data_IF_313036692772
#
_entry.id   IF_313036692772
#
_cell.length_a   1.000
_cell.length_b   1.000
_cell.length_c   1.000
_cell.angle_alpha   90.00
_cell.angle_beta   90.00
_cell.angle_gamma   90.00
#
_symmetry.space_group_name_H-M   'P 1'
#
loop_
_entity.id
_entity.type
_entity.pdbx_description
1 polymer ?
#
# COMPACT_ATOMS: atom_id res chain seq x y z
N UNK A 1 17.27 26.21 16.63
CA UNK A 1 16.51 26.92 15.61
C UNK A 1 15.91 28.60 16.28
N UNK A 2 16.15 29.45 15.67
CA UNK A 2 15.66 30.74 16.33
C UNK A 2 14.26 30.67 16.14
N UNK A 3 13.85 30.81 17.64
CA UNK A 3 12.17 31.25 17.85
C UNK A 3 11.86 32.49 16.53
N UNK A 4 11.20 32.20 15.77
CA UNK A 4 10.62 33.82 15.49
C UNK A 4 9.57 33.97 16.02
N UNK A 5 10.10 35.14 16.42
CA UNK A 5 9.34 35.83 18.08
C UNK A 5 7.95 36.14 17.24
N UNK A 6 7.42 36.42 16.20
CA UNK A 6 6.89 37.45 15.60
C UNK A 6 6.02 36.16 14.96
N UNK A 7 5.61 35.23 14.81
CA UNK A 7 4.50 34.48 14.76
C UNK A 7 3.96 33.63 15.44
N UNK A 8 3.21 32.73 15.72
CA UNK A 8 2.35 32.27 16.77
C UNK A 8 2.81 30.63 15.99
N UNK A 9 2.87 29.87 16.99
CA UNK A 9 3.40 28.48 17.13
C UNK A 9 2.35 28.05 15.85
N UNK A 10 3.23 27.06 15.33
CA UNK A 10 2.56 25.57 14.17
C UNK A 10 1.65 24.99 15.00
N UNK A 11 0.73 24.01 14.56
CA UNK A 11 0.03 23.65 14.84
C UNK A 11 0.41 21.91 15.46
N UNK A 12 0.55 22.07 17.05
CA UNK A 12 1.62 21.19 17.56
C UNK A 12 1.15 19.74 16.60
N UNK A 13 -0.05 19.13 16.38
CA UNK A 13 -0.09 17.85 15.52
C UNK A 13 0.84 17.31 14.61
N UNK A 14 0.73 18.24 13.55
CA UNK A 14 1.80 18.77 12.64
C UNK A 14 3.22 18.07 12.78
N UNK A 15 3.82 19.52 13.99
CA UNK A 15 4.83 19.38 14.28
C UNK A 15 5.36 18.09 15.25
N UNK A 16 4.19 17.46 15.59
CA UNK A 16 4.54 15.59 16.71
C UNK A 16 4.79 14.75 15.52
N UNK A 17 4.25 15.38 14.29
CA UNK A 17 4.41 13.61 13.02
C UNK A 17 5.83 13.27 13.31
N UNK A 18 5.89 12.00 13.40
CA UNK A 18 7.31 11.32 13.13
C UNK A 18 7.36 11.30 11.69
N UNK A 19 8.75 11.65 11.50
CA UNK A 19 9.36 11.08 10.22
C UNK A 19 8.90 9.98 9.19
N UNK A 20 8.46 9.61 8.04
CA UNK A 20 8.46 8.71 7.80
C UNK A 20 9.67 7.97 7.57
N UNK A 21 9.76 6.96 8.20
CA UNK A 21 10.83 5.79 8.26
C UNK A 21 11.42 5.40 6.69
N UNK A 22 10.86 4.75 5.71
CA UNK A 22 10.81 5.04 4.76
C UNK A 22 11.59 6.11 4.01
N UNK A 23 11.21 7.57 3.95
CA UNK A 23 12.10 8.60 3.85
C UNK A 23 12.99 8.83 4.31
N UNK A 24 12.77 8.04 5.22
CA UNK A 24 14.50 8.61 6.42
C UNK A 24 15.52 7.70 6.07
N UNK A 25 15.14 6.53 5.57
CA UNK A 25 16.01 5.55 5.53
C UNK A 25 16.67 5.83 4.11
N UNK A 26 15.80 6.20 2.69
CA UNK A 26 16.03 6.69 1.73
C UNK A 26 17.14 7.96 1.77
N UNK A 27 17.06 9.00 2.46
CA UNK A 27 17.70 9.86 2.90
C UNK A 27 19.22 9.37 3.29
N UNK A 28 19.70 8.28 3.97
CA UNK A 28 20.68 8.30 5.01
C UNK A 28 21.30 7.70 3.35
N UNK A 29 20.98 6.47 2.31
CA UNK A 29 21.80 5.77 1.22
C UNK A 29 22.01 6.88 0.19
N UNK A 30 21.27 8.08 0.13
CA UNK A 30 20.74 8.91 -1.32
C UNK A 30 22.28 8.81 -2.07
N UNK A 31 23.24 9.32 -1.30
CA UNK A 31 24.58 9.69 -2.01
C UNK A 31 25.58 8.48 -2.07
N UNK A 32 25.20 7.47 -1.93
CA UNK A 32 26.06 5.92 -2.29
C UNK A 32 26.09 6.16 -3.57
N UNK A 33 26.96 5.51 -3.99
CA UNK A 33 27.27 5.95 -5.59
C UNK A 33 26.90 4.37 -6.07
N UNK A 34 26.58 4.17 -6.93
CA UNK A 34 26.01 2.77 -7.67
C UNK A 34 25.33 2.07 -7.02
N UNK A 35 24.40 2.63 -6.36
CA UNK A 35 23.37 1.77 -5.25
C UNK A 35 22.05 1.29 -5.99
N UNK A 36 22.33 -0.19 -6.25
CA UNK A 36 21.21 -0.51 -6.83
C UNK A 36 19.78 -0.67 -5.75
N UNK A 37 19.04 -0.11 -6.12
CA UNK A 37 17.66 0.44 -5.26
C UNK A 37 16.49 -0.61 -5.44
N UNK A 38 16.43 -2.17 -4.35
CA UNK A 38 15.38 -2.57 -3.86
C UNK A 38 14.48 -2.72 -3.00
N UNK A 39 14.28 -0.31 -3.09
CA UNK A 39 13.60 -0.19 -2.26
C UNK A 39 12.17 0.67 -2.44
N UNK A 40 12.37 0.51 -3.72
CA UNK A 40 11.17 1.14 -4.40
C UNK A 40 9.78 0.70 -4.33
N UNK A 41 8.50 1.37 -4.03
CA UNK A 41 7.20 1.24 -4.03
C UNK A 41 6.00 1.39 -5.10
N UNK A 42 6.90 1.17 -6.28
CA UNK A 42 6.45 1.28 -7.66
C UNK A 42 6.68 0.37 -8.75
N UNK A 43 5.83 -0.20 -9.60
CA UNK A 43 6.02 -0.82 -10.79
C UNK A 43 7.17 -0.18 -11.55
N UNK A 44 8.12 -1.13 -11.88
CA UNK A 44 9.03 -0.75 -13.09
C UNK A 44 8.77 -0.93 -14.30
N UNK A 45 7.72 -0.58 -14.94
CA UNK A 45 6.76 -1.25 -16.19
C UNK A 45 6.86 0.88 -16.38
N UNK A 46 7.00 0.50 -17.82
CA UNK A 46 5.79 1.66 -18.42
C UNK A 46 4.23 1.80 -18.67
N UNK A 47 3.71 2.98 -18.57
CA UNK A 47 2.46 3.22 -18.41
C UNK A 47 2.01 2.56 -20.24
N UNK A 48 0.62 2.24 -20.28
CA UNK A 48 0.47 1.33 -21.60
C UNK A 48 -0.01 2.68 -22.66
N UNK A 49 0.81 2.51 -23.91
CA UNK A 49 0.54 3.63 -25.17
C UNK A 49 -0.80 3.97 -24.93
N UNK A 50 -2.08 3.43 -25.50
CA UNK A 50 -3.34 3.30 -25.42
C UNK A 50 -3.73 4.43 -24.33
N UNK A 51 -3.35 4.31 -22.83
CA UNK A 51 -3.69 4.58 -22.05
C UNK A 51 -2.37 6.41 -22.09
N UNK A 52 -1.49 6.66 -22.66
CA UNK A 52 -0.65 7.86 -22.69
C UNK A 52 -1.38 8.30 -23.72
N UNK A 53 -1.78 7.77 -24.78
CA UNK A 53 -2.53 8.51 -26.03
C UNK A 53 -4.02 9.11 -25.95
N UNK A 54 -4.64 8.33 -25.24
CA UNK A 54 -5.68 8.90 -24.58
C UNK A 54 -5.79 10.14 -24.11
N UNK A 55 -4.70 10.12 -22.86
CA UNK A 55 -3.72 11.82 -21.80
C UNK A 55 -3.51 12.66 -22.98
N UNK A 56 -2.79 12.42 -23.97
CA UNK A 56 -2.46 13.32 -24.77
C UNK A 56 -3.15 13.98 -26.09
N UNK A 57 -4.39 13.09 -26.32
CA UNK A 57 -5.60 13.52 -27.16
C UNK A 57 -6.68 14.24 -26.11
N UNK A 58 -6.85 14.06 -24.89
CA UNK A 58 -7.30 14.93 -23.88
C UNK A 58 -6.93 16.05 -24.00
N UNK A 59 -6.12 16.16 -23.72
CA UNK A 59 -4.92 17.78 -23.97
C UNK A 59 -5.27 18.43 -24.92
N UNK A 60 -4.51 17.70 -25.92
CA UNK A 60 -4.86 18.53 -27.36
C UNK A 60 -6.15 18.70 -27.72
N UNK A 61 -7.06 18.25 -27.29
CA UNK A 61 -8.89 18.40 -26.70
C UNK A 61 -9.23 20.19 -26.20
N UNK A 62 -8.18 20.36 -25.45
CA UNK A 62 -8.33 21.26 -24.82
C UNK A 62 -9.23 21.06 -23.44
N UNK A 63 -9.08 19.82 -22.81
CA UNK A 63 -9.95 19.30 -21.60
C UNK A 63 -9.74 19.99 -20.32
N UNK A 64 -8.99 21.12 -20.32
CA UNK A 64 -8.14 21.99 -19.47
C UNK A 64 -9.57 22.47 -18.34
N UNK A 65 -10.67 22.61 -18.42
CA UNK A 65 -11.88 22.70 -17.31
C UNK A 65 -12.07 21.87 -16.46
N UNK A 66 -12.49 22.46 -15.40
CA UNK A 66 -12.89 21.85 -14.21
C UNK A 66 -14.22 20.55 -14.57
N UNK A 67 -13.45 19.58 -14.05
CA UNK A 67 -14.43 18.30 -14.13
C UNK A 67 -15.71 18.07 -13.58
N UNK A 68 -16.00 16.89 -12.99
CA UNK A 68 -16.61 16.44 -12.01
C UNK A 68 -16.39 16.59 -11.03
N UNK A 69 -16.87 16.96 -9.64
CA UNK A 69 -16.34 16.64 -8.44
C UNK A 69 -16.29 15.18 -7.79
N UNK A 70 -17.00 14.71 -8.08
CA UNK A 70 -16.83 13.15 -7.59
C UNK A 70 -16.20 12.54 -8.63
N UNK A 71 -15.50 12.36 -9.96
CA UNK A 71 -14.68 12.13 -10.77
C UNK A 71 -16.02 12.20 -12.26
N UNK A 72 -15.41 12.28 -13.59
CA UNK A 72 -15.86 11.93 -14.56
C UNK A 72 -16.33 10.59 -14.57
N UNK A 73 -17.75 10.76 -14.70
CA UNK A 73 -18.87 10.35 -15.04
C UNK A 73 -18.91 9.02 -15.52
N UNK A 74 -18.22 8.90 -17.32
CA UNK A 74 -17.69 7.87 -17.84
C UNK A 74 -16.15 6.66 -17.16
N UNK A 75 -16.00 7.98 -16.18
CA UNK A 75 -14.62 6.97 -15.45
C UNK A 75 -15.39 5.86 -14.14
N UNK A 76 -16.12 6.76 -13.35
CA UNK A 76 -16.77 6.06 -12.48
C UNK A 76 -17.76 4.95 -13.02
N UNK A 77 -18.52 4.90 -14.38
CA UNK A 77 -19.12 3.68 -14.53
C UNK A 77 -17.91 2.64 -15.20
N UNK A 78 -16.89 3.62 -15.53
CA UNK A 78 -15.55 2.02 -15.98
C UNK A 78 -15.06 1.29 -14.53
N UNK A 79 -15.08 2.27 -13.64
CA UNK A 79 -14.40 1.20 -12.80
C UNK A 79 -15.73 0.50 -11.61
N UNK A 80 -16.91 1.03 -11.70
CA UNK A 80 -17.87 0.33 -10.89
C UNK A 80 -17.69 -1.31 -11.80
N UNK A 81 -17.71 -1.23 -13.11
CA UNK A 81 -17.59 -2.50 -14.16
C UNK A 81 -16.31 -3.40 -13.76
N UNK A 82 -15.72 -2.17 -13.89
CA UNK A 82 -14.27 -2.99 -13.99
C UNK A 82 -14.47 -3.77 -12.80
N UNK A 83 -14.46 -3.03 -11.71
CA UNK A 83 -14.06 -3.93 -10.36
C UNK A 83 -15.08 -4.96 -9.70
N UNK A 84 -16.98 -4.55 -10.17
CA UNK A 84 -17.44 -5.96 -9.90
C UNK A 84 -17.16 -7.03 -10.64
N UNK A 85 -16.94 -6.72 -12.16
CA UNK A 85 -16.62 -8.20 -12.91
C UNK A 85 -15.29 -8.20 -12.28
N UNK A 86 -14.49 -8.03 -11.86
CA UNK A 86 -13.15 -8.88 -11.29
C UNK A 86 -13.32 -9.74 -10.08
N UNK A 87 -13.88 -9.07 -9.11
CA UNK A 87 -14.40 -9.07 -7.76
C UNK A 87 -15.72 -9.32 -6.87
N UNK A 88 -16.66 -9.34 -7.83
CA UNK A 88 -18.02 -10.08 -7.68
C UNK A 88 -18.21 -8.98 -6.24
N UNK A 89 -18.20 -7.52 -7.13
CA UNK A 89 -18.65 -6.88 -5.78
C UNK A 89 -20.27 -6.19 -6.17
N UNK A 90 -20.87 -5.97 -5.23
CA UNK A 90 -22.68 -5.76 -5.27
C UNK A 90 -23.06 -4.33 -5.64
N UNK A 91 -22.07 -3.68 -5.86
CA UNK A 91 -22.19 -2.01 -6.62
C UNK A 91 -22.32 -2.30 -8.10
N UNK A 92 -23.12 -1.34 -8.42
CA UNK A 92 -23.57 -1.25 -9.66
C UNK A 92 -23.65 -0.12 -10.55
N UNK A 93 -23.93 0.86 -9.58
CA UNK A 93 -24.05 2.37 -9.98
C UNK A 93 -22.24 3.00 -9.98
N UNK A 94 -22.46 4.03 -10.35
CA UNK A 94 -21.38 5.18 -10.90
C UNK A 94 -21.24 6.35 -9.87
N UNK A 95 -22.20 6.19 -8.66
CA UNK A 95 -23.13 6.70 -7.78
C UNK A 95 -22.07 6.27 -6.31
N UNK A 96 -21.48 5.08 -6.33
CA UNK A 96 -20.73 4.22 -5.50
C UNK A 96 -19.38 4.60 -5.23
N UNK A 97 -18.95 5.23 -6.74
CA UNK A 97 -17.49 5.42 -6.54
C UNK A 97 -17.04 7.03 -6.63
N UNK A 98 -16.36 7.17 -5.71
CA UNK A 98 -15.36 8.59 -5.55
C UNK A 98 -14.04 8.31 -6.42
N UNK A 99 -13.96 9.35 -7.34
CA UNK A 99 -12.19 9.30 -7.82
C UNK A 99 -11.22 10.12 -7.11
N UNK A 100 -10.31 9.98 -6.88
CA UNK A 100 -9.17 10.25 -5.87
C UNK A 100 -8.19 10.24 -6.38
N UNK A 101 -7.19 11.32 -6.13
CA UNK A 101 -5.57 11.78 -6.39
C UNK A 101 -4.76 10.90 -5.67
N UNK A 102 -5.35 9.56 -6.11
CA UNK A 102 -4.51 8.07 -5.53
C UNK A 102 -5.33 8.05 -4.16
N UNK A 103 -4.79 6.74 -3.87
CA UNK A 103 -5.22 6.20 -2.83
C UNK A 103 -4.55 7.23 -1.90
N UNK A 104 -3.33 7.68 -2.26
CA UNK A 104 -3.31 8.69 -1.02
C UNK A 104 -4.35 9.93 -0.56
N UNK A 105 -5.03 10.41 -1.07
CA UNK A 105 -5.71 11.35 -0.90
C UNK A 105 -7.52 10.43 -0.29
N UNK A 106 -7.50 9.09 -0.95
CA UNK A 106 -8.84 8.20 -0.27
C UNK A 106 -8.64 8.16 1.11
N UNK A 107 -7.35 7.63 1.36
CA UNK A 107 -7.30 7.35 2.84
C UNK A 107 -7.74 8.49 3.85
N UNK A 108 -7.30 9.79 3.35
CA UNK A 108 -7.44 10.92 4.03
C UNK A 108 -8.99 11.57 4.40
N UNK A 109 -10.00 11.13 2.79
CA UNK A 109 -10.96 11.19 2.99
C UNK A 109 -12.00 10.52 3.71
N UNK A 110 -11.49 9.08 3.88
CA UNK A 110 -12.23 8.26 4.76
C UNK A 110 -11.95 8.23 6.11
N UNK A 111 -10.40 8.77 6.56
CA UNK A 111 -10.28 9.34 8.13
C UNK A 111 -11.16 9.94 8.30
N UNK A 112 -11.33 11.32 7.83
CA UNK A 112 -12.08 12.33 8.25
C UNK A 112 -13.55 12.10 8.12
N UNK A 113 -13.87 11.44 7.48
CA UNK A 113 -15.51 11.04 6.82
C UNK A 113 -16.16 9.91 8.22
N UNK A 114 -15.02 9.46 9.09
CA UNK A 114 -15.32 8.04 9.44
C UNK A 114 -15.13 8.49 11.09
N UNK A 115 -13.96 9.28 11.48
CA UNK A 115 -12.97 9.47 12.68
C UNK A 115 -13.70 10.57 13.54
N UNK A 116 -13.89 10.96 14.70
CA UNK A 116 -14.18 11.77 15.63
C UNK A 116 -12.53 11.47 16.70
N UNK A 117 -12.64 12.38 17.23
CA UNK A 117 -11.58 12.59 18.38
C UNK A 117 -11.97 11.53 19.48
N UNK A 118 -10.79 10.87 19.71
CA UNK A 118 -11.15 9.53 20.68
C UNK A 118 -11.97 8.43 20.24
N UNK A 119 -12.17 8.23 18.87
CA UNK A 119 -12.06 6.89 18.32
C UNK A 119 -11.23 6.51 17.72
N UNK A 120 -11.16 4.52 17.87
CA UNK A 120 -10.13 3.59 17.16
C UNK A 120 -10.00 3.39 16.06
N UNK A 121 -8.87 3.56 15.71
CA UNK A 121 -8.93 2.68 14.14
C UNK A 121 -7.90 1.75 14.56
N UNK A 122 -8.32 0.65 14.27
CA UNK A 122 -7.05 -0.65 14.03
C UNK A 122 -6.10 -0.64 12.97
N UNK A 123 -4.98 -1.04 13.16
CA UNK A 123 -3.90 -0.94 12.19
C UNK A 123 -3.29 -2.18 12.85
N UNK A 124 -3.25 -3.34 12.10
CA UNK A 124 -2.70 -4.36 11.88
C UNK A 124 -0.84 -4.27 11.21
N UNK A 125 0.02 -4.38 11.88
CA UNK A 125 1.58 -3.91 11.94
C UNK A 125 1.96 -5.46 12.05
N UNK A 126 3.34 -5.28 10.64
CA UNK A 126 3.67 -3.85 9.95
C UNK A 126 2.27 -3.69 8.96
N UNK A 127 2.88 -2.35 8.61
CA UNK A 127 2.14 -1.72 7.84
C UNK A 127 2.56 -0.67 7.35
N UNK A 128 1.76 0.35 6.31
CA UNK A 128 2.69 1.11 4.78
C UNK A 128 2.05 2.32 6.44
N UNK A 129 3.56 2.89 6.46
CA UNK A 129 3.63 3.78 7.29
C UNK A 129 2.55 5.12 7.48
N UNK A 130 2.35 5.50 6.04
CA UNK A 130 1.56 7.06 5.76
C UNK A 130 0.48 6.54 6.43
N UNK A 131 0.04 5.57 6.82
CA UNK A 131 -1.46 5.28 7.26
C UNK A 131 -1.40 6.04 8.93
N UNK A 132 -0.42 5.85 9.67
CA UNK A 132 -0.44 6.56 10.80
C UNK A 132 -0.17 7.98 10.68
N UNK A 133 0.03 8.43 9.59
CA UNK A 133 0.53 10.17 9.63
C UNK A 133 -1.05 10.12 9.21
N UNK A 134 -1.57 9.54 8.42
CA UNK A 134 -3.18 10.19 7.75
C UNK A 134 -3.92 10.11 9.11
N UNK A 135 -4.20 9.41 10.04
CA UNK A 135 -4.79 8.80 11.22
C UNK A 135 -4.72 9.66 12.42
N UNK A 136 -3.05 10.39 12.44
CA UNK A 136 -2.96 11.66 13.31
C UNK A 136 -3.57 12.74 13.00
N UNK A 137 -3.64 13.54 11.39
CA UNK A 137 -4.00 14.46 11.10
C UNK A 137 -5.90 14.11 11.30
N UNK A 138 -6.50 13.00 10.92
CA UNK A 138 -7.80 12.83 11.35
C UNK A 138 -8.24 13.18 12.68
N UNK A 139 -7.45 13.15 13.34
CA UNK A 139 -7.37 13.22 15.25
C UNK A 139 -8.13 11.68 15.73
N UNK A 140 -8.00 10.76 15.24
CA UNK A 140 -7.77 9.25 15.38
C UNK A 140 -7.13 8.50 16.67
N UNK A 141 -7.30 7.62 17.67
CA UNK A 141 -6.58 6.86 18.14
C UNK A 141 -6.12 5.57 17.59
N UNK A 142 -4.65 5.33 16.95
CA UNK A 142 -4.50 3.84 16.82
C UNK A 142 -4.71 2.85 17.90
N UNK A 143 -5.13 1.98 17.29
CA UNK A 143 -5.11 0.33 18.03
C UNK A 143 -3.71 -0.57 17.12
N UNK A 144 -3.20 -1.06 17.59
CA UNK A 144 -2.43 -1.57 16.92
C UNK A 144 -2.52 -3.19 17.22
N UNK A 145 -2.49 -4.23 16.10
CA UNK A 145 -2.54 -5.55 16.31
C UNK A 145 -0.77 -5.70 15.52
N UNK A 146 -0.48 -6.40 16.44
CA UNK A 146 1.01 -7.04 15.88
C UNK A 146 0.66 -8.82 15.47
N UNK A 147 0.70 -8.62 14.22
CA UNK A 147 0.48 -10.00 13.23
C UNK A 147 1.75 -10.59 13.18
N UNK A 148 2.88 -10.50 13.70
CA UNK A 148 4.50 -11.29 13.64
C UNK A 148 4.09 -12.27 14.12
N UNK A 149 3.31 -13.12 15.23
CA UNK A 149 2.56 -14.47 15.49
C UNK A 149 1.64 -15.23 14.70
N UNK A 150 1.15 -14.70 13.96
CA UNK A 150 0.33 -15.48 12.81
C UNK A 150 1.05 -15.03 11.64
N UNK A 151 1.76 -15.56 11.78
CA UNK A 151 3.04 -15.45 10.02
C UNK A 151 2.10 -13.87 9.45
N UNK A 152 1.82 -12.75 9.86
CA UNK A 152 1.94 -11.94 9.80
C UNK A 152 0.04 -11.97 9.18
N UNK A 153 -0.47 -12.37 9.26
CA UNK A 153 -1.74 -12.78 9.18
C UNK A 153 -2.64 -12.45 10.14
N UNK A 154 -3.79 -11.26 9.92
CA UNK A 154 -4.81 -10.92 10.73
C UNK A 154 -5.56 -11.97 10.90
N UNK A 155 -6.60 -12.54 12.40
CA UNK A 155 -7.02 -13.83 12.66
C UNK A 155 -8.16 -13.14 13.02
N UNK A 156 -9.31 -13.20 13.37
CA UNK A 156 -10.73 -13.10 14.09
C UNK A 156 -10.54 -13.05 15.47
N UNK A 157 -9.37 -14.13 16.29
CA UNK A 157 -9.34 -13.69 17.58
C UNK A 157 -8.41 -12.61 18.07
N UNK A 158 -7.15 -12.05 16.97
CA UNK A 158 -6.25 -10.82 17.03
C UNK A 158 -7.76 -9.82 16.92
N UNK A 159 -8.95 -9.48 16.29
CA UNK A 159 -9.58 -8.21 16.02
C UNK A 159 -10.20 -8.44 17.35
N UNK A 160 -10.66 -9.38 17.68
CA UNK A 160 -11.78 -9.63 19.25
C UNK A 160 -10.93 -8.73 20.21
N UNK A 161 -9.70 -9.39 20.62
CA UNK A 161 -8.79 -9.08 21.59
C UNK A 161 -8.55 -7.69 21.25
N UNK A 162 -8.20 -6.95 20.44
CA UNK A 162 -8.16 -6.02 20.03
C UNK A 162 -9.00 -5.18 20.30
N UNK A 163 -10.14 -5.26 20.05
CA UNK A 163 -12.11 -4.47 20.51
C UNK A 163 -12.16 -4.36 21.72
N UNK A 164 -11.94 -5.73 22.25
CA UNK A 164 -12.32 -6.38 23.83
C UNK A 164 -11.19 -5.34 25.01
N UNK A 165 -9.75 -5.19 24.43
CA UNK A 165 -8.72 -4.55 25.26
C UNK A 165 -8.32 -2.80 24.87
N UNK A 166 -9.29 -2.64 23.95
CA UNK A 166 -9.32 -1.09 23.35
C UNK A 166 -9.71 -0.03 24.76
N UNK A 167 -9.33 0.67 24.81
CA UNK A 167 -9.52 1.71 25.68
C UNK A 167 -10.47 3.05 25.11
N UNK A 168 -10.42 3.16 24.29
CA UNK A 168 -11.36 4.12 23.30
C UNK A 168 -12.24 3.73 22.21
N UNK A 169 -13.48 3.67 22.24
CA UNK A 169 -14.88 3.29 21.28
C UNK A 169 -13.81 2.61 19.48
N UNK A 170 -13.99 1.65 19.48
CA UNK A 170 -12.86 0.97 18.54
C UNK A 170 -14.34 1.31 17.09
N UNK A 171 -13.91 2.10 16.13
CA UNK A 171 -14.88 2.61 14.95
C UNK A 171 -14.88 1.86 13.87
N UNK A 172 -13.23 1.72 13.12
CA UNK A 172 -12.62 1.10 12.54
C UNK A 172 -11.37 0.26 12.27
N UNK A 173 -11.45 -0.48 11.47
CA UNK A 173 -10.26 -1.10 10.74
C UNK A 173 -9.93 -1.22 9.77
N UNK A 174 -8.41 -0.68 9.64
CA UNK A 174 -8.03 -0.73 8.08
C UNK A 174 -7.40 -2.28 7.63
N UNK A 175 -7.51 -2.46 6.25
CA UNK A 175 -6.79 -4.02 6.20
C UNK A 175 -6.40 -3.61 4.68
N UNK A 176 -4.84 -3.91 4.49
CA UNK A 176 -4.19 -3.72 3.51
C UNK A 176 -3.93 -5.45 2.70
N UNK A 177 -4.47 -5.99 1.87
CA UNK A 177 -4.33 -6.87 1.43
C UNK A 177 -4.45 -7.87 0.17
N UNK A 178 -3.58 -7.84 -0.52
CA UNK A 178 -2.39 -8.41 -0.91
C UNK A 178 -1.16 -7.18 0.08
N UNK A 179 -0.64 -7.50 1.19
CA UNK A 179 -0.11 -6.54 2.01
C UNK A 179 1.68 -6.02 2.02
N UNK A 180 1.48 -4.52 2.16
CA UNK A 180 2.71 -3.71 2.41
C UNK A 180 3.15 -3.86 3.39
N UNK A 181 4.30 -4.40 4.21
CA UNK A 181 5.09 -4.63 3.54
C UNK A 181 5.68 -6.34 3.07
N UNK A 182 4.48 -7.27 3.63
CA UNK A 182 5.04 -8.42 4.20
C UNK A 182 4.35 -9.73 2.75
N UNK A 183 3.63 -8.81 1.53
CA UNK A 183 2.68 -9.46 0.52
C UNK A 183 1.98 -10.78 1.08
N UNK A 184 1.57 -10.95 1.82
CA UNK A 184 0.60 -11.86 2.30
C UNK A 184 -0.91 -11.30 2.06
N UNK A 185 -1.95 -12.58 1.59
CA UNK A 185 -2.75 -12.28 1.21
C UNK A 185 -3.85 -13.24 1.83
N UNK A 186 -5.35 -13.51 1.67
CA UNK A 186 -6.01 -13.99 2.32
C UNK A 186 -6.96 -15.09 1.41
N UNK A 187 -7.11 -16.33 1.86
CA UNK A 187 -8.50 -17.28 0.97
C UNK A 187 -9.75 -16.72 1.35
N UNK A 188 -11.08 -17.19 0.60
CA UNK A 188 -12.56 -16.86 0.46
C UNK A 188 -12.81 -16.89 2.34
N UNK A 189 -12.58 -18.29 2.91
CA UNK A 189 -12.65 -18.96 4.02
C UNK A 189 -12.06 -17.85 5.55
N UNK A 190 -10.80 -17.59 4.93
CA UNK A 190 -10.28 -16.76 6.19
C UNK A 190 -10.83 -15.26 5.84
N UNK A 191 -11.06 -14.88 5.19
CA UNK A 191 -12.03 -13.46 4.74
C UNK A 191 -13.05 -13.37 5.99
N UNK A 192 -13.69 -15.00 4.98
CA UNK A 192 -15.07 -14.95 5.64
C UNK A 192 -15.22 -15.01 7.65
N UNK A 193 -14.13 -15.45 7.79
CA UNK A 193 -14.13 -15.74 9.36
C UNK A 193 -13.66 -13.82 9.86
N UNK A 194 -12.99 -13.04 8.91
CA UNK A 194 -12.99 -12.00 9.64
C UNK A 194 -14.26 -10.85 9.03
N UNK A 195 -14.74 -11.41 7.98
CA UNK A 195 -15.95 -10.55 7.81
C UNK A 195 -17.19 -10.54 9.26
N UNK A 196 -17.16 -11.74 9.58
CA UNK A 196 -17.84 -12.61 10.54
C UNK A 196 -17.57 -11.46 11.97
N UNK A 197 -16.41 -11.79 12.54
CA UNK A 197 -16.10 -10.93 13.19
C UNK A 197 -15.94 -9.30 13.48
N UNK A 198 -16.06 -8.57 12.47
CA UNK A 198 -16.19 -7.56 11.63
C UNK A 198 -17.81 -6.99 12.11
N UNK A 199 -18.96 -8.16 11.59
CA UNK A 199 -20.22 -7.75 11.73
C UNK A 199 -20.29 -7.92 13.20
N UNK A 200 -19.52 -8.67 13.96
CA UNK A 200 -19.90 -8.80 15.88
C UNK A 200 -19.60 -7.14 16.60
N UNK A 201 -18.85 -7.18 15.42
CA UNK A 201 -18.46 -5.68 16.65
C UNK A 201 -18.67 -4.51 15.71
N UNK A 202 -19.59 -4.36 14.75
CA UNK A 202 -20.00 -3.68 13.63
C UNK A 202 -19.03 -2.02 13.55
N UNK A 203 -17.86 -3.07 12.94
CA UNK A 203 -16.57 -2.13 12.63
C UNK A 203 -16.43 -2.02 11.26
N UNK A 204 -16.48 -0.63 10.64
CA UNK A 204 -15.99 0.18 9.56
C UNK A 204 -14.78 -0.53 8.83
N UNK A 205 -14.73 -1.35 7.81
CA UNK A 205 -13.71 -1.82 7.30
C UNK A 205 -13.60 -1.09 6.10
N UNK A 206 -11.84 -0.37 6.15
CA UNK A 206 -10.90 0.18 5.55
C UNK A 206 -10.33 -0.84 4.37
N UNK A 207 -11.39 -1.19 3.41
CA UNK A 207 -10.21 -2.39 2.59
C UNK A 207 -9.24 -2.02 1.26
N UNK A 208 -8.01 -1.59 2.06
CA UNK A 208 -7.02 -1.25 1.39
C UNK A 208 -6.75 -2.65 0.14
N UNK A 209 -7.01 -2.18 -1.46
CA UNK A 209 -6.94 -3.24 -2.09
C UNK A 209 -5.80 -2.78 -3.43
N UNK A 210 -5.15 -1.81 -3.08
CA UNK A 210 -4.10 -1.71 -4.22
C UNK A 210 -3.56 -2.06 -4.93
N UNK A 211 -3.17 -3.62 -4.65
CA UNK A 211 -2.46 -4.79 -5.05
C UNK A 211 -2.95 -6.00 -5.19
N UNK A 212 -4.74 -5.74 -5.70
CA UNK A 212 -5.58 -6.66 -5.50
C UNK A 212 -5.09 -7.66 -7.32
N UNK A 213 -5.18 -6.82 -7.76
CA UNK A 213 -4.68 -7.29 -9.08
C UNK A 213 -3.26 -8.14 -9.15
N UNK A 214 -2.28 -8.21 -8.34
CA UNK A 214 -1.61 -8.29 -8.31
C UNK A 214 -1.16 -9.57 -7.07
N UNK A 215 -2.38 -10.31 -7.21
CA UNK A 215 -2.34 -11.74 -6.60
C UNK A 215 -2.06 -12.49 -7.20
N UNK A 216 -1.20 -13.65 -6.43
CA UNK A 216 -0.62 -14.66 -7.61
C UNK A 216 -0.62 -16.31 -7.83
N UNK A 217 -1.19 -17.17 -6.68
CA UNK A 217 -1.18 -18.36 -6.50
C UNK A 217 -2.75 -18.56 -6.53
N UNK A 218 -3.51 -17.58 -6.30
CA UNK A 218 -5.22 -18.05 -5.81
C UNK A 218 -5.75 -16.59 -6.90
N UNK A 219 -7.02 -16.95 -7.25
CA UNK A 219 -8.36 -15.74 -6.89
C UNK A 219 -8.11 -14.46 -5.91
N UNK A 220 -7.86 -12.85 -6.21
CA UNK A 220 -8.34 -12.24 -5.08
C UNK A 220 -9.62 -11.59 -4.74
N UNK A 221 -10.12 -12.08 -3.46
CA UNK A 221 -11.22 -11.64 -3.07
C UNK A 221 -11.60 -11.05 -2.15
N UNK A 222 -11.86 -10.01 -2.64
CA UNK A 222 -12.27 -8.56 -2.34
C UNK A 222 -13.49 -8.28 -0.77
N UNK A 223 -12.86 -8.14 -0.17
CA UNK A 223 -13.94 -8.22 1.30
C UNK A 223 -15.27 -7.41 1.04
N UNK A 224 -14.70 -6.01 0.40
CA UNK A 224 -16.54 -5.45 0.01
C UNK A 224 -17.37 -6.44 -1.04
N UNK A 225 -17.37 -7.80 -1.54
CA UNK A 225 -18.30 -8.93 -1.70
C UNK A 225 -18.78 -9.66 -0.94
N UNK A 226 -18.02 -9.70 0.60
CA UNK A 226 -18.61 -10.70 1.78
C UNK A 226 -19.67 -9.75 2.70
N UNK A 227 -18.77 -8.17 3.24
CA UNK A 227 -19.33 -7.38 3.57
C UNK A 227 -19.26 -5.43 3.46
N UNK A 228 -20.28 -5.64 2.06
CA UNK A 228 -21.09 -4.44 1.40
C UNK A 228 -21.71 -3.61 2.18
N UNK A 229 -22.08 -3.15 3.21
CA UNK A 229 -22.76 -2.68 3.94
C UNK A 229 -21.56 -1.79 4.85
N UNK A 230 -20.68 -2.50 5.33
CA UNK A 230 -19.52 -2.48 6.28
C UNK A 230 -18.45 -1.81 5.95
N UNK A 231 -17.90 -2.06 4.73
CA UNK A 231 -16.79 -2.24 3.58
C UNK A 231 -16.59 -0.60 3.37
N UNK A 232 -15.32 -0.16 2.90
CA UNK A 232 -14.88 1.08 1.90
C UNK A 232 -13.80 -0.05 1.19
N UNK A 233 -14.27 0.20 -0.38
CA UNK A 233 -13.11 -0.56 -0.89
C UNK A 233 -11.86 0.39 -1.70
N UNK A 234 -10.75 0.94 -1.31
CA UNK A 234 -9.59 1.55 -1.59
C UNK A 234 -8.83 1.25 -2.07
N UNK A 235 -8.60 1.24 -3.85
CA UNK A 235 -8.15 1.17 -4.47
C UNK A 235 -7.72 1.74 -5.61
N UNK A 236 -6.77 1.67 -6.71
CA UNK A 236 -6.06 2.57 -7.96
C UNK A 236 -5.49 2.10 -9.21
N UNK A 237 -4.98 3.10 -9.10
CA UNK A 237 -4.14 2.47 -10.88
C UNK A 237 -2.51 2.22 -10.82
N UNK A 238 -2.33 2.74 -9.82
CA UNK A 238 -0.91 2.85 -9.15
C UNK A 238 -0.34 1.75 -9.70
N UNK A 239 -0.45 0.50 -8.78
CA UNK A 239 -0.22 -0.81 -9.25
C UNK A 239 -0.76 -1.75 -10.47
N UNK A 240 -1.39 -1.68 -10.43
CA UNK A 240 -1.95 -2.70 -11.60
C UNK A 240 -1.97 -2.12 -13.08
N UNK A 241 -1.40 -0.63 -13.21
CA UNK A 241 -1.13 -0.42 -14.40
C UNK A 241 0.16 0.45 -14.82
N UNK A 242 0.85 0.92 -13.45
CA UNK A 242 1.99 1.33 -13.66
C UNK A 242 1.41 2.89 -13.65
N UNK A 243 0.39 3.20 -13.03
CA UNK A 243 0.00 4.77 -13.35
C UNK A 243 0.41 5.72 -11.59
N UNK A 244 1.57 5.48 -10.91
CA UNK A 244 1.55 5.92 -9.93
C UNK A 244 2.21 7.51 -9.79
N UNK A 245 2.43 7.84 -10.82
CA UNK A 245 2.80 9.29 -11.06
C UNK A 245 1.36 10.14 -11.79
N UNK A 246 0.55 9.29 -12.24
CA UNK A 246 -1.05 9.79 -12.79
C UNK A 246 -1.85 10.25 -11.68
N UNK A 247 -1.52 9.90 -10.00
CA UNK A 247 -2.31 9.80 -9.18
C UNK A 247 -3.85 9.69 -8.98
N UNK A 248 -4.36 8.49 -9.62
CA UNK A 248 -6.04 8.04 -9.60
C UNK A 248 -5.70 6.96 -8.47
N UNK A 249 -6.97 7.57 -7.87
CA UNK A 249 -7.74 6.29 -7.01
C UNK A 249 -9.39 6.42 -6.37
N UNK A 250 -9.70 5.31 -6.68
CA UNK A 250 -11.07 4.91 -6.28
C UNK A 250 -11.20 4.73 -4.31
N UNK A 251 -12.40 5.38 -4.33
CA UNK A 251 -12.93 4.92 -3.17
C UNK A 251 -14.11 4.06 -3.59
N UNK A 252 -14.95 2.76 -3.46
CA UNK A 252 -15.69 2.47 -3.60
C UNK A 252 -16.41 1.67 -2.13
N UNK A 253 -17.96 2.19 -1.79
CA UNK A 253 -18.83 2.07 -1.26
C UNK A 253 -20.41 1.86 -1.20
N UNK A 254 -20.81 2.06 -0.33
CA UNK A 254 -22.42 1.84 -0.28
C UNK A 254 -22.34 3.36 -0.32
N UNK A 255 -24.10 3.73 -0.85
CA UNK A 255 -24.44 5.13 -1.40
C UNK A 255 -24.12 6.03 0.21
N UNK A 256 -24.72 5.75 1.05
CA UNK A 256 -24.40 6.51 2.39
C UNK A 256 -23.30 6.96 2.78
N UNK A 257 -22.68 6.20 2.22
CA UNK A 257 -21.21 6.89 2.65
C UNK A 257 -20.51 7.51 1.77
N UNK A 258 -20.89 6.99 0.93
CA UNK A 258 -20.30 8.15 -0.55
C UNK A 258 -20.69 9.38 -0.26
N UNK A 259 -21.75 10.19 -0.14
CA UNK A 259 -22.53 10.76 -0.39
C UNK A 259 -22.30 11.99 1.19
N UNK A 260 -21.21 11.20 2.41
CA UNK A 260 -20.66 11.82 3.20
C UNK A 260 -19.34 12.19 2.76
N UNK A 261 -18.72 11.20 2.56
CA UNK A 261 -17.09 10.73 1.80
C UNK A 261 -17.08 12.54 0.98
N UNK A 262 -17.98 12.71 -0.18
CA UNK A 262 -17.95 13.42 -1.26
C UNK A 262 -17.61 14.78 -0.63
N UNK A 263 -18.50 15.34 0.50
CA UNK A 263 -18.12 16.74 0.94
C UNK A 263 -17.08 16.98 1.45
N UNK A 264 -15.88 15.76 2.08
CA UNK A 264 -14.76 16.01 2.35
C UNK A 264 -13.63 15.84 1.17
N UNK A 265 -13.98 14.73 0.12
CA UNK A 265 -12.99 15.04 -1.44
C UNK A 265 -13.28 16.36 -1.91
N UNK A 266 -14.58 16.70 -1.87
CA UNK A 266 -14.78 18.09 -2.47
C UNK A 266 -14.09 19.20 -1.63
N UNK A 267 -13.89 19.15 -0.33
CA UNK A 267 -13.62 20.57 0.54
C UNK A 267 -11.72 20.31 0.31
N UNK A 268 -11.45 19.16 0.13
CA UNK A 268 -9.58 18.76 -0.22
C UNK A 268 -9.20 19.38 -1.39
N UNK A 269 -9.83 19.06 -2.09
CA UNK A 269 -9.25 18.35 -3.68
C UNK A 269 -10.47 19.01 -5.05
N UNK A 270 -11.49 19.37 -4.44
CA UNK A 270 -12.72 19.86 -5.28
C UNK A 270 -12.65 18.91 -6.40
N UNK A 271 -11.71 18.63 -7.76
CA UNK A 271 -12.17 17.91 -8.81
C UNK A 271 -10.58 17.93 -9.31
N UNK A 272 -10.45 16.66 -10.16
CA UNK A 272 -9.52 15.70 -10.30
C UNK A 272 -9.08 16.35 -12.39
N UNK A 273 -7.74 16.79 -12.48
CA UNK A 273 -7.75 17.15 -13.87
C UNK A 273 -8.27 15.93 -14.74
N UNK A 274 -9.47 16.51 -15.99
CA UNK A 274 -10.38 15.61 -17.02
C UNK A 274 -9.18 14.56 -17.83
N UNK A 275 -8.29 15.25 -17.92
CA UNK A 275 -7.08 14.60 -19.01
C UNK A 275 -6.96 13.00 -18.48
N UNK A 276 -6.37 13.36 -17.21
CA UNK A 276 -6.31 12.15 -16.46
C UNK A 276 -6.84 11.04 -16.22
N UNK A 277 -8.11 11.93 -16.16
CA UNK A 277 -9.27 10.80 -15.57
C UNK A 277 -9.71 10.11 -17.32
N UNK A 278 -9.93 10.49 -18.48
CA UNK A 278 -9.74 9.80 -19.65
C UNK A 278 -8.95 8.94 -20.03
N UNK A 279 -7.75 9.07 -19.24
CA UNK A 279 -6.80 7.98 -19.77
C UNK A 279 -6.99 6.56 -18.45
N UNK A 280 -7.13 6.89 -17.44
CA UNK A 280 -7.57 6.04 -16.29
C UNK A 280 -9.35 5.29 -16.67
N UNK A 281 -9.86 6.03 -17.93
CA UNK A 281 -11.10 5.00 -18.69
C UNK A 281 -10.58 4.33 -19.37
N UNK A 282 -9.62 4.31 -20.23
CA UNK A 282 -8.91 3.76 -21.17
C UNK A 282 -8.34 2.61 -20.34
N UNK A 283 -7.02 2.72 -18.92
CA UNK A 283 -7.36 2.08 -18.32
C UNK A 283 -8.00 0.77 -17.76
N UNK A 284 -9.44 1.44 -17.31
CA UNK A 284 -10.53 0.07 -16.68
C UNK A 284 -11.13 -0.42 -17.76
N UNK A 285 -11.02 0.19 -19.27
CA UNK A 285 -11.73 -0.40 -20.41
C UNK A 285 -11.02 -0.91 -20.93
N UNK A 286 -10.52 -0.77 -22.45
CA UNK A 286 -9.43 -1.14 -23.12
C UNK A 286 -8.14 -1.58 -23.32
N UNK A 287 -7.39 -0.85 -22.00
CA UNK A 287 -6.38 -1.57 -21.29
C UNK A 287 -6.12 -2.22 -19.95
N UNK A 288 -7.70 -3.19 -20.00
CA UNK A 288 -8.00 -3.54 -18.85
C UNK A 288 -7.03 -4.91 -18.27
N UNK A 289 -6.40 -5.03 -19.02
CA UNK A 289 -5.54 -6.67 -18.90
C UNK A 289 -4.32 -6.36 -18.88
N UNK A 290 -3.69 -4.97 -18.75
CA UNK A 290 -2.23 -4.62 -18.48
C UNK A 290 -2.02 -5.38 -17.15
N UNK A 291 -2.49 -5.29 -16.15
CA UNK A 291 -2.33 -5.55 -14.63
C UNK A 291 -1.91 -7.45 -14.72
N UNK A 292 -2.49 -8.44 -15.92
CA UNK A 292 -2.34 -9.71 -15.81
C UNK A 292 -0.95 -9.84 -16.30
N UNK A 293 -0.02 -9.21 -17.20
CA UNK A 293 0.81 -9.16 -17.74
C UNK A 293 1.76 -9.01 -16.69
N UNK A 294 1.69 -7.66 -15.93
CA UNK A 294 2.91 -7.40 -14.82
C UNK A 294 2.93 -8.43 -13.96
N UNK A 295 1.28 -8.71 -13.10
CA UNK A 295 1.71 -9.83 -12.17
C UNK A 295 2.27 -11.10 -13.15
N UNK A 296 1.99 -11.24 -13.75
CA UNK A 296 2.65 -12.60 -14.46
C UNK A 296 4.23 -12.65 -14.29
N UNK A 297 4.55 -11.60 -14.65
CA UNK A 297 5.90 -11.02 -14.47
C UNK A 297 6.78 -11.00 -12.91
N UNK A 298 5.48 -10.11 -12.41
CA UNK A 298 6.27 -10.28 -10.81
C UNK A 298 6.02 -11.65 -10.19
N UNK A 299 5.72 -12.43 -10.40
CA UNK A 299 4.92 -13.83 -10.15
C UNK A 299 6.63 -14.52 -10.66
N UNK A 300 6.88 -14.55 -11.71
CA UNK A 300 8.11 -15.05 -12.19
C UNK A 300 9.36 -14.69 -11.49
N UNK A 301 9.34 -13.36 -11.32
CA UNK A 301 10.34 -12.79 -10.42
C UNK A 301 10.76 -12.92 -9.02
N UNK A 302 9.72 -13.00 -8.01
CA UNK A 302 9.57 -13.81 -6.80
C UNK A 302 9.70 -15.38 -6.98
N UNK A 303 9.31 -15.99 -7.69
CA UNK A 303 9.79 -17.53 -7.83
C UNK A 303 11.22 -17.76 -7.94
N UNK A 304 11.89 -16.45 -9.01
CA UNK A 304 13.18 -16.32 -9.19
C UNK A 304 13.97 -16.16 -7.89
N UNK A 305 13.22 -14.90 -7.22
CA UNK A 305 14.32 -14.43 -6.14
C UNK A 305 14.18 -14.81 -5.00
N UNK A 306 12.86 -15.56 -4.81
CA UNK A 306 12.93 -16.02 -3.41
C UNK A 306 14.28 -17.11 -2.72
N UNK A 307 14.51 -17.92 -3.98
CA UNK A 307 15.38 -19.40 -3.38
C UNK A 307 16.62 -18.60 -3.22
N UNK A 308 17.13 -17.48 -3.94
CA UNK A 308 18.56 -16.74 -3.86
C UNK A 308 18.82 -16.29 -2.42
N UNK A 309 16.85 -15.61 -2.04
CA UNK A 309 17.23 -15.13 -0.16
C UNK A 309 17.47 -16.02 0.40
N UNK A 310 16.93 -17.21 0.50
CA UNK A 310 17.18 -18.07 1.41
C UNK A 310 18.47 -19.11 1.08
N UNK A 311 18.92 -19.05 0.15
CA UNK A 311 20.23 -19.59 0.37
C UNK A 311 21.48 -18.67 0.83
N UNK A 312 21.54 -17.43 0.74
CA UNK A 312 21.84 -16.01 1.83
C UNK A 312 21.20 -16.32 3.53
N UNK A 313 20.82 -17.12 3.54
CA UNK A 313 20.00 -17.63 4.97
C UNK A 313 19.03 -16.51 5.27
N UNK A 314 18.09 -15.69 4.72
CA UNK A 314 17.04 -15.06 5.08
C UNK A 314 15.71 -16.07 5.64
N UNK A 315 14.77 -15.96 6.20
CA UNK A 315 13.75 -16.43 6.70
C UNK A 315 12.65 -15.41 5.87
N UNK A 316 12.17 -16.10 4.41
CA UNK A 316 10.82 -15.42 4.41
C UNK A 316 9.94 -15.26 4.30
N UNK A 317 8.88 -14.61 4.49
CA UNK A 317 7.58 -14.50 4.59
C UNK A 317 7.30 -14.93 2.98
N UNK A 318 6.33 -16.26 3.04
CA UNK A 318 5.74 -16.37 1.88
C UNK A 318 4.80 -15.43 1.18
N UNK A 319 5.28 -14.28 -0.09
CA UNK A 319 4.61 -13.81 -0.86
C UNK A 319 3.63 -13.54 -1.60
N UNK A 320 2.12 -14.03 -1.40
CA UNK A 320 1.50 -14.50 -2.28
C UNK A 320 1.10 -13.12 -3.33
N UNK A 321 1.31 -12.14 -2.55
CA UNK A 321 1.12 -10.59 -3.80
C UNK A 321 1.68 -9.46 -3.50
N UNK A 322 1.31 -8.23 -4.02
CA UNK A 322 1.79 -7.57 -3.86
C UNK A 322 3.16 -7.55 -4.98
N UNK A 323 4.10 -6.63 -4.87
CA UNK A 323 5.36 -7.05 -5.19
C UNK A 323 7.04 -6.41 -4.52
N UNK A 324 6.35 -7.18 -3.21
CA UNK A 324 7.64 -7.50 -1.87
C UNK A 324 7.81 -8.57 -1.44
N UNK A 325 8.80 -8.81 -1.21
CA UNK A 325 9.43 -9.80 0.42
C UNK A 325 9.87 -9.21 0.93
N UNK A 326 9.47 -9.99 2.35
CA UNK A 326 9.10 -9.01 3.57
C UNK A 326 10.38 -10.60 4.78
N UNK A 327 11.41 -10.45 4.30
CA UNK A 327 12.08 -11.79 4.97
C UNK A 327 13.14 -10.86 6.59
N UNK A 328 13.33 -12.15 7.40
CA UNK A 328 13.68 -11.61 8.43
C UNK A 328 15.53 -12.24 7.70
N UNK A 329 16.20 -10.80 8.26
CA UNK A 329 17.95 -11.16 8.01
C UNK A 329 18.58 -12.50 8.52
N UNK A 330 19.68 -12.92 8.16
CA UNK A 330 20.40 -13.74 8.38
C UNK A 330 20.40 -13.59 9.50
N UNK A 331 20.82 -14.90 10.63
CA UNK A 331 21.47 -15.11 12.46
C UNK A 331 22.54 -13.92 12.41
N UNK A 332 23.32 -15.03 11.21
CA UNK A 332 24.73 -14.48 11.58
C UNK A 332 25.04 -12.66 10.86
N UNK A 333 24.07 -11.93 10.55
CA UNK A 333 24.26 -10.76 10.21
C UNK A 333 23.69 -9.80 11.66
N UNK A 334 23.35 -10.54 12.33
CA UNK A 334 22.29 -9.49 13.65
C UNK A 334 21.40 -9.65 13.65
N UNK A 335 20.23 -9.01 14.36
CA UNK A 335 19.04 -8.81 14.63
C UNK A 335 18.36 -7.26 14.54
N UNK A 336 19.62 -6.52 13.70
CA UNK A 336 19.00 -4.94 13.57
C UNK A 336 18.68 -4.87 12.37
N UNK A 337 18.04 -4.66 11.45
CA UNK A 337 17.52 -4.60 10.23
C UNK A 337 18.18 -2.72 9.88
N UNK A 338 18.20 -2.13 10.51
CA UNK A 338 18.90 -0.50 10.10
C UNK A 338 20.22 -0.64 10.53
N UNK A 339 21.19 -1.59 11.00
CA UNK A 339 21.81 -1.45 11.22
C UNK A 339 22.39 -2.48 9.88
N UNK A 340 22.14 -3.53 9.49
CA UNK A 340 22.31 -4.30 8.65
C UNK A 340 21.98 -3.87 6.99
N UNK A 341 20.31 -3.25 6.66
CA UNK A 341 20.37 -2.45 5.46
C UNK A 341 21.29 -1.61 4.97
N UNK A 342 21.95 -0.61 6.23
CA UNK A 342 23.28 0.53 5.97
C UNK A 342 24.15 -0.16 5.56
N UNK A 343 24.99 -1.60 6.27
CA UNK A 343 25.64 -2.15 6.01
C UNK A 343 25.90 -2.57 4.60
N UNK A 344 24.58 -3.23 4.41
CA UNK A 344 25.12 -3.82 2.65
C UNK A 344 24.67 -3.18 1.76
N UNK A 345 24.19 -1.50 1.72
CA UNK A 345 24.05 -0.24 0.74
C UNK A 345 25.36 0.28 0.91
N UNK A 346 26.48 0.00 1.93
CA UNK A 346 27.51 0.90 1.95
C UNK A 346 28.35 -0.10 1.39
N UNK A 347 28.50 -1.45 1.57
CA UNK A 347 29.79 -2.24 1.36
C UNK A 347 29.14 -3.27 0.42
N UNK A 348 27.89 -3.56 0.09
CA UNK A 348 27.09 -4.42 -1.23
C UNK A 348 26.64 -3.86 -2.31
N UNK A 349 26.36 -2.59 -1.92
CA UNK A 349 25.81 -2.14 -3.25
C UNK A 349 24.31 -1.67 -3.15
N UNK A 350 23.63 -2.63 -2.37
CA UNK A 350 22.30 -3.07 -2.83
C UNK A 350 21.30 -2.19 -1.48
N UNK A 351 20.65 -1.80 -1.83
CA UNK A 351 19.53 -1.33 -0.77
C UNK A 351 18.41 -1.79 -0.45
N UNK A 352 17.85 -2.24 0.59
CA UNK A 352 16.30 -2.53 0.86
C UNK A 352 15.95 -1.63 2.29
N UNK A 353 14.34 -2.02 2.31
CA UNK A 353 14.01 -0.96 3.28
C UNK A 353 14.03 -1.74 4.81
N UNK A 354 14.49 -1.30 6.21
CA UNK A 354 14.64 -1.70 7.42
C UNK A 354 13.04 -1.92 8.04
N UNK A 355 12.66 -3.39 8.75
CA UNK A 355 11.30 -3.82 9.09
C UNK A 355 10.96 -2.55 10.16
N UNK A 356 11.97 -2.27 11.14
CA UNK A 356 12.04 -1.15 11.97
C UNK A 356 11.24 0.29 10.94
N UNK A 357 11.07 0.04 9.96
CA UNK A 357 9.87 1.44 9.00
C UNK A 357 8.76 1.10 9.12
N UNK A 358 8.14 -0.44 9.26
CA UNK A 358 7.13 -0.34 9.04
C UNK A 358 6.20 -1.05 10.63
N UNK A 359 6.97 -1.68 11.27
CA UNK A 359 6.53 -1.87 12.83
C UNK A 359 7.85 -1.64 13.54
N UNK A 360 7.58 -1.60 15.34
CA UNK A 360 8.34 -2.23 15.88
C UNK A 360 8.67 -3.53 16.14
N UNK A 361 7.42 -4.04 16.24
CA UNK A 361 7.33 -5.38 16.23
C UNK A 361 8.75 -6.60 15.34
N UNK A 362 9.30 -5.37 14.23
CA UNK A 362 9.68 -6.11 13.12
C UNK A 362 11.27 -5.66 12.95
N UNK A 363 11.90 -5.48 13.98
CA UNK A 363 12.91 -4.80 13.84
C UNK A 363 14.50 -5.73 13.22
N UNK A 364 14.28 -6.99 13.13
CA UNK A 364 15.52 -7.92 12.62
C UNK A 364 14.38 -8.27 11.03
N UNK A 365 13.79 -7.50 10.34
CA UNK A 365 12.89 -7.90 8.77
C UNK A 365 13.41 -6.80 8.25
N UNK A 366 13.45 -7.31 6.75
CA UNK A 366 13.54 -6.47 5.65
C UNK A 366 12.67 -6.23 4.59
N UNK A 367 12.44 -5.37 4.04
CA UNK A 367 11.72 -5.78 2.83
C UNK A 367 12.41 -5.68 1.70
N UNK A 368 12.19 -6.08 0.34
CA UNK A 368 13.01 -6.30 -0.71
C UNK A 368 11.60 -6.44 -1.18
N UNK A 369 11.90 -5.02 -2.39
CA UNK A 369 11.09 -4.84 -3.66
C UNK A 369 11.54 -5.73 -4.62
N UNK A 370 10.88 -6.64 -5.86
CA UNK A 370 11.04 -7.05 -6.86
C UNK A 370 9.98 -6.26 -8.03
N UNK A 371 10.15 -5.33 -8.17
CA UNK A 371 9.52 -4.53 -9.34
C UNK A 371 10.66 -3.99 -9.95
N UNK A 372 12.31 -4.10 -9.45
CA UNK A 372 13.00 -3.40 -10.17
C UNK A 372 13.19 -4.62 -11.73
N UNK A 373 14.17 -4.12 -12.51
CA UNK A 373 13.96 -5.30 -13.94
C UNK A 373 14.91 -6.38 -13.48
N UNK A 374 14.54 -7.68 -14.76
CA UNK A 374 15.58 -8.76 -14.55
C UNK A 374 16.72 -8.77 -13.60
N UNK A 375 17.51 -7.88 -14.50
CA UNK A 375 19.11 -7.45 -14.62
C UNK A 375 19.66 -6.97 -13.31
N UNK A 376 18.82 -5.96 -12.91
CA UNK A 376 19.03 -5.31 -11.33
C UNK A 376 18.76 -6.06 -10.22
N UNK A 377 17.43 -7.22 -11.01
CA UNK A 377 17.52 -8.56 -9.45
C UNK A 377 18.74 -9.35 -9.75
N UNK A 378 19.46 -9.85 -11.36
CA UNK A 378 20.00 -10.50 -11.20
C UNK A 378 21.35 -10.09 -10.08
N UNK A 379 22.07 -8.35 -10.46
CA UNK A 379 22.92 -7.63 -10.42
C UNK A 379 23.16 -7.45 -8.41
N UNK A 380 21.57 -7.14 -8.51
CA UNK A 380 21.38 -7.49 -6.99
C UNK A 380 22.03 -8.85 -5.88
N UNK A 381 21.42 -9.74 -6.45
CA UNK A 381 21.74 -11.69 -6.19
C UNK A 381 23.81 -11.36 -5.91
N UNK A 382 24.12 -11.08 -7.44
CA UNK A 382 25.99 -10.85 -7.42
C UNK A 382 26.19 -10.07 -6.84
N UNK A 383 26.11 -9.14 -6.24
CA UNK A 383 26.41 -8.28 -5.26
C UNK A 383 26.56 -8.68 -3.81
N UNK A 384 25.03 -9.08 -3.51
CA UNK A 384 24.63 -9.72 -2.09
C UNK A 384 25.49 -11.31 -1.93
N UNK A 385 25.30 -11.67 -2.75
CA UNK A 385 26.61 -13.35 -3.10
C UNK A 385 27.83 -12.75 -2.52
N UNK A 386 28.75 -11.35 -3.40
CA UNK A 386 29.90 -10.86 -2.82
C UNK A 386 30.11 -10.59 -0.91
N UNK A 387 28.97 -9.59 -0.94
CA UNK A 387 29.02 -9.08 0.14
C UNK A 387 28.86 -10.19 1.70
N UNK A 388 27.96 -11.36 1.41
CA UNK A 388 28.00 -12.52 2.02
C UNK A 388 28.65 -13.14 2.42
N UNK A 389 29.90 -13.28 1.29
CA UNK A 389 31.19 -13.67 0.95
C UNK A 389 31.67 -13.60 2.14
N UNK A 390 32.46 -12.06 1.55
CA UNK A 390 32.84 -11.37 2.58
C UNK A 390 32.94 -11.77 3.95
N UNK A 391 31.80 -11.01 4.38
CA UNK A 391 31.31 -10.88 5.91
C UNK A 391 31.69 -12.45 6.64
N UNK A 392 31.19 -13.07 6.07
CA UNK A 392 31.52 -15.09 6.44
C UNK A 392 32.78 -14.94 6.73
N UNK A 393 33.91 -14.66 5.86
CA UNK A 393 35.39 -14.90 5.93
C UNK A 393 35.98 -13.83 6.77
N UNK A 394 35.46 -12.96 6.90
CA UNK A 394 35.66 -12.27 8.32
C UNK A 394 35.87 -12.47 9.89
N UNK A 395 34.16 -13.17 9.61
CA UNK A 395 34.09 -13.92 11.29
C UNK A 395 34.81 -15.18 11.47
N UNK A 396 35.28 -15.39 10.31
CA UNK A 396 36.31 -17.21 10.12
C UNK A 396 37.91 -16.73 10.51
N UNK A 397 38.48 -15.55 10.73
CA UNK A 397 39.70 -15.27 10.41
C UNK A 397 40.15 -14.71 11.96
#
# INVERSE_FOLDING_TARGET
>A
MTKNEFVQPLNPKVTSLAADGLIGFQKKVRDIPDLLRLTFGEPGFNVDDAIKDAVISSVANNNSHYSDAQGERDLRQAAVKYYAFRYDLPFESEDNVIVTVGASEAINVIFMTLLNENEGLIIPEPAYTPYTASLDLAHGTKITINTRPTDFKLTPELVADAVEQANVPVKAILFNYPSNPTGVTYTRDELQALADVFKRYHLWVISDEIYAQLTYDQEHVSLSSLLPEQSILMTGLSKSHAMTGYRIGFIIADQSFIDEAQKVHQALTFALPKFIQDGATVALTTAADVADDMRDTYKRRRDWLVPHLEEFGFEVVNPEGAFYIFAKIPDDMGHDSDAFALDLAENGHVAMIPGSAFSGYTPEYVRISYAASDEDLQEAVRRMTAFFAAKRANVNA
#
